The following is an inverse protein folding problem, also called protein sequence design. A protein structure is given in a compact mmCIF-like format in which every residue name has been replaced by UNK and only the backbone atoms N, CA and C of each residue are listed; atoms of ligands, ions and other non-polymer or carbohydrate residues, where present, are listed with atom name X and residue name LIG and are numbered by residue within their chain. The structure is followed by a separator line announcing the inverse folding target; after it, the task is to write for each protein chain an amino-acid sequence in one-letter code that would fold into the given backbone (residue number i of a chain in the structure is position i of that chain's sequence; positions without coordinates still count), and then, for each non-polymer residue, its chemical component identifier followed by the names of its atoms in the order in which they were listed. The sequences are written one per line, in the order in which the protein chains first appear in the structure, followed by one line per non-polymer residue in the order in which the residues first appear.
data_IF_762794965714
#
_entry.id   IF_762794965714
#
_cell.length_a   1.000
_cell.length_b   1.000
_cell.length_c   1.000
_cell.angle_alpha   90.00
_cell.angle_beta   90.00
_cell.angle_gamma   90.00
#
_symmetry.space_group_name_H-M   'P 1'
#
loop_
_entity.id
_entity.type
_entity.pdbx_description
1 polymer ?
#
# COMPACT_ATOMS: atom_id res chain seq x y z
N UNK A 1 12.21 19.82 -23.89
CA UNK A 1 13.24 19.62 -23.41
C UNK A 1 12.67 18.12 -22.47
N UNK A 2 13.38 16.89 -22.17
CA UNK A 2 12.50 16.30 -21.74
C UNK A 2 12.94 16.31 -20.29
N UNK A 3 11.57 15.90 -20.00
CA UNK A 3 11.25 16.07 -18.29
C UNK A 3 12.16 14.91 -17.75
N UNK A 4 13.00 15.09 -16.61
CA UNK A 4 13.49 14.05 -15.51
C UNK A 4 13.00 13.30 -14.64
N UNK A 5 12.91 12.01 -15.08
CA UNK A 5 12.07 10.84 -14.48
C UNK A 5 12.62 10.76 -13.36
N UNK A 6 11.77 10.84 -12.24
CA UNK A 6 12.32 10.82 -10.90
C UNK A 6 11.42 9.62 -10.23
N UNK A 7 12.02 8.63 -9.64
CA UNK A 7 10.78 7.51 -9.29
C UNK A 7 10.90 7.46 -7.83
N UNK A 8 9.80 7.77 -6.60
CA UNK A 8 9.61 7.58 -5.46
C UNK A 8 9.10 6.65 -4.75
N UNK A 9 9.59 5.32 -4.73
CA UNK A 9 9.73 4.05 -3.98
C UNK A 9 8.94 4.81 -2.23
N UNK A 10 7.54 4.03 -2.44
CA UNK A 10 7.13 4.52 -0.90
C UNK A 10 6.68 2.56 -0.27
N UNK A 11 7.46 2.48 0.85
CA UNK A 11 6.32 1.57 1.64
C UNK A 11 5.33 1.81 1.91
N UNK A 12 4.15 1.20 1.47
CA UNK A 12 2.37 1.94 1.73
C UNK A 12 2.42 1.58 3.26
N UNK A 13 2.49 0.99 3.71
CA UNK A 13 2.37 0.25 5.25
C UNK A 13 2.86 0.87 6.20
N UNK A 14 4.27 1.29 5.94
CA UNK A 14 5.23 2.19 6.95
C UNK A 14 4.87 3.64 6.97
N UNK A 15 4.54 3.95 5.58
CA UNK A 15 4.47 5.61 5.60
C UNK A 15 3.84 6.36 6.43
N UNK A 16 2.63 5.57 6.76
CA UNK A 16 1.86 6.65 7.38
C UNK A 16 1.58 6.34 8.46
N UNK A 17 2.39 5.07 8.98
CA UNK A 17 2.15 4.69 10.30
C UNK A 17 3.07 5.51 11.40
N UNK A 18 2.01 5.58 12.91
CA UNK A 18 2.65 6.71 13.61
C UNK A 18 2.44 5.62 14.67
N UNK A 19 2.26 4.39 14.69
CA UNK A 19 2.93 3.45 15.78
C UNK A 19 4.24 2.95 16.02
N UNK A 20 4.32 3.13 17.41
CA UNK A 20 5.63 2.84 17.67
C UNK A 20 6.20 1.44 18.57
N UNK A 21 4.62 0.71 18.97
CA UNK A 21 4.78 -0.39 19.46
C UNK A 21 5.67 -1.65 18.91
N UNK A 22 5.68 -1.98 17.64
CA UNK A 22 6.72 -2.58 17.13
C UNK A 22 6.80 -4.08 17.58
N UNK A 23 5.55 -5.22 18.10
CA UNK A 23 5.51 -6.14 18.91
C UNK A 23 5.84 -7.36 17.87
N UNK A 24 7.09 -8.16 17.75
CA UNK A 24 7.10 -9.68 17.30
C UNK A 24 6.08 -9.81 17.28
N UNK A 25 5.81 -10.67 15.60
CA UNK A 25 4.47 -11.07 15.62
C UNK A 25 3.08 -10.63 15.98
N UNK A 26 2.89 -9.41 16.11
CA UNK A 26 2.04 -8.67 16.50
C UNK A 26 1.22 -8.25 15.59
N UNK A 27 -0.37 -8.11 16.15
CA UNK A 27 -1.54 -7.92 15.38
C UNK A 27 -1.10 -6.26 14.53
N UNK A 28 -2.22 -5.82 13.93
CA UNK A 28 -2.88 -4.65 12.88
C UNK A 28 -2.99 -3.38 14.46
N UNK A 29 -3.62 -4.14 15.17
CA UNK A 29 -4.31 -3.69 16.17
C UNK A 29 -3.19 -2.68 17.15
N UNK A 30 -1.89 -3.88 17.17
CA UNK A 30 -0.92 -3.69 18.34
C UNK A 30 0.34 -2.54 17.54
N UNK A 31 0.75 -3.06 16.61
CA UNK A 31 1.74 -2.55 15.59
C UNK A 31 1.23 -1.19 14.64
N UNK A 32 -0.06 -1.20 14.13
CA UNK A 32 -0.24 -0.37 13.38
C UNK A 32 -0.14 -0.79 12.09
N UNK A 33 -1.02 -0.31 10.74
CA UNK A 33 -0.20 0.00 9.34
C UNK A 33 -0.62 1.00 9.20
N UNK A 34 0.06 2.13 7.94
CA UNK A 34 0.14 2.50 6.97
C UNK A 34 -1.69 2.55 6.10
N UNK A 35 -2.47 4.08 5.88
CA UNK A 35 -3.55 2.87 4.99
C UNK A 35 -3.12 4.28 3.78
N UNK A 36 -3.83 3.87 2.97
CA UNK A 36 -3.99 4.75 1.28
C UNK A 36 -4.51 5.91 1.63
N UNK A 37 -4.95 6.25 2.79
CA UNK A 37 -6.23 7.29 3.04
C UNK A 37 -4.82 8.07 3.48
N UNK A 38 -4.09 8.07 4.58
CA UNK A 38 -2.72 8.93 4.99
C UNK A 38 -2.04 9.91 4.09
N UNK A 39 -2.44 9.50 2.52
CA UNK A 39 -1.59 10.28 1.53
C UNK A 39 -2.84 11.40 0.88
N UNK A 40 -2.81 11.94 2.20
CA UNK A 40 -3.49 13.68 1.65
C UNK A 40 -3.09 14.31 0.45
N UNK A 41 -3.50 15.47 -0.19
CA UNK A 41 -2.79 16.37 -1.02
C UNK A 41 -1.87 17.07 -0.45
N UNK A 42 -2.27 17.29 0.74
CA UNK A 42 -0.63 18.21 1.44
C UNK A 42 0.77 17.59 1.54
N UNK A 43 0.12 15.83 1.43
CA UNK A 43 1.71 15.24 1.47
C UNK A 43 1.78 14.95 -0.09
N UNK A 44 0.96 14.45 -0.76
CA UNK A 44 1.26 14.63 -1.99
C UNK A 44 2.32 15.55 -2.84
N UNK A 45 1.58 16.74 -2.23
CA UNK A 45 2.38 18.23 -2.84
C UNK A 45 3.77 18.29 -2.52
N UNK A 46 3.98 18.28 -0.86
CA UNK A 46 5.18 18.12 -0.52
C UNK A 46 6.41 16.71 -1.05
N UNK A 47 5.48 15.89 -1.59
CA UNK A 47 6.57 14.93 -2.63
C UNK A 47 7.07 15.39 -4.04
N UNK A 48 5.79 16.05 -4.66
CA UNK A 48 6.15 17.11 -5.66
C UNK A 48 6.97 18.28 -5.80
N UNK A 49 6.80 18.73 -4.39
CA UNK A 49 8.11 19.82 -4.36
C UNK A 49 9.69 19.16 -4.21
N UNK A 50 10.42 17.78 -4.08
CA UNK A 50 11.20 17.30 -3.95
C UNK A 50 11.41 17.41 -5.66
N UNK A 51 11.29 17.06 -6.32
CA UNK A 51 11.01 16.89 -7.86
C UNK A 51 10.83 15.63 -8.32
N UNK A 52 9.80 14.83 -7.27
CA UNK A 52 9.51 13.35 -7.69
C UNK A 52 8.61 13.70 -9.16
N UNK A 53 8.89 12.56 -10.25
CA UNK A 53 7.72 12.51 -11.35
C UNK A 53 6.52 11.53 -11.21
N UNK A 54 6.75 10.47 -10.20
CA UNK A 54 6.16 8.97 -10.44
C UNK A 54 6.36 8.29 -8.75
N UNK A 55 5.17 7.83 -8.40
CA UNK A 55 5.18 7.46 -7.07
C UNK A 55 5.25 5.77 -7.71
N UNK A 56 5.85 4.74 -6.96
CA UNK A 56 5.69 3.74 -6.32
C UNK A 56 5.00 3.47 -5.63
N UNK A 57 3.49 2.96 -5.23
CA UNK A 57 2.91 2.19 -3.88
C UNK A 57 3.46 1.20 -3.66
N UNK A 58 4.73 0.54 -3.26
CA UNK A 58 4.92 -0.69 -2.88
C UNK A 58 4.05 -1.79 -1.82
N UNK A 59 3.19 -3.12 -1.84
CA UNK A 59 2.76 -3.80 -1.43
C UNK A 59 1.17 -3.39 -1.35
N UNK A 60 1.06 -2.50 -2.38
CA UNK A 60 -0.47 -2.24 -2.46
C UNK A 60 -1.48 -3.35 -2.84
N UNK A 61 -0.48 -4.32 -3.48
CA UNK A 61 -1.61 -5.40 -4.32
C UNK A 61 -1.86 -6.65 -3.18
N UNK A 62 -2.75 -7.21 -3.36
CA UNK A 62 -2.87 -7.89 -2.34
C UNK A 62 -2.27 -8.76 -2.00
N UNK A 63 -1.70 -9.24 -1.21
CA UNK A 63 -0.33 -10.56 -0.45
C UNK A 63 -1.05 -11.21 0.45
N UNK A 64 -0.06 -12.70 0.46
CA UNK A 64 -0.50 -13.11 1.67
C UNK A 64 -0.02 -12.53 3.10
N UNK A 65 -1.05 -12.14 4.08
CA UNK A 65 -0.43 -12.21 5.31
C UNK A 65 -1.40 -13.24 6.01
N UNK A 66 -1.26 -12.96 7.08
CA UNK A 66 -1.83 -13.83 8.63
C UNK A 66 -3.06 -13.40 9.25
N UNK A 67 -3.43 -12.05 8.71
CA UNK A 67 -4.90 -10.97 9.39
C UNK A 67 -5.69 -11.76 8.54
N UNK A 68 -6.88 -11.75 9.39
CA UNK A 68 -8.24 -12.69 8.83
C UNK A 68 -8.93 -11.52 8.66
N UNK A 69 -9.08 -12.39 7.08
CA UNK A 69 -10.49 -11.19 6.23
C UNK A 69 -11.34 -12.01 5.70
N UNK A 70 -11.65 -13.18 6.37
CA UNK A 70 -12.31 -14.33 5.96
C UNK A 70 -13.83 -13.65 6.18
N UNK A 71 -14.11 -13.06 6.97
CA UNK A 71 -15.80 -11.99 7.26
C UNK A 71 -15.82 -11.34 5.91
N UNK A 72 -14.40 -10.78 5.07
CA UNK A 72 -15.13 -10.15 3.64
C UNK A 72 -15.23 -10.53 2.60
N UNK A 73 -14.89 -11.95 2.59
CA UNK A 73 -14.46 -13.28 1.62
C UNK A 73 -13.16 -13.32 1.17
N UNK A 74 -12.28 -13.05 1.51
CA UNK A 74 -11.33 -13.11 1.24
C UNK A 74 -10.42 -14.29 2.34
N UNK A 75 -10.11 -15.41 1.38
CA UNK A 75 -9.90 -16.86 1.88
C UNK A 75 -8.10 -16.54 3.42
N UNK A 76 -8.20 -17.04 4.02
CA UNK A 76 -7.50 -17.25 4.87
C UNK A 76 -5.93 -17.79 4.66
N UNK A 77 -4.50 -17.19 4.29
CA UNK A 77 -3.49 -17.77 4.45
C UNK A 77 -3.28 -18.49 5.70
N UNK A 78 -2.87 -19.94 4.91
CA UNK A 78 -2.04 -20.27 6.41
C UNK A 78 -0.71 -20.44 6.52
N UNK A 79 -0.34 -19.99 8.31
CA UNK A 79 0.61 -18.89 8.76
C UNK A 79 1.97 -19.40 8.47
N UNK A 80 1.75 -20.86 8.21
CA UNK A 80 3.17 -21.99 7.42
C UNK A 80 4.27 -21.23 6.23
N UNK A 81 2.92 -20.31 5.53
CA UNK A 81 3.56 -19.88 3.97
C UNK A 81 4.02 -18.27 4.02
N UNK A 82 3.34 -17.64 4.99
CA UNK A 82 3.32 -15.98 5.28
C UNK A 82 4.68 -15.75 6.25
N UNK A 83 5.65 -14.69 5.72
CA UNK A 83 6.43 -14.53 6.34
C UNK A 83 5.96 -13.23 7.32
N UNK A 84 5.94 -13.61 8.79
CA UNK A 84 5.89 -12.61 9.53
C UNK A 84 4.03 -12.76 9.70
N UNK A 85 2.97 -11.25 10.19
CA UNK A 85 1.67 -11.04 10.00
C UNK A 85 1.87 -10.23 8.87
N UNK A 86 2.61 -9.64 8.51
CA UNK A 86 2.30 -8.44 7.37
C UNK A 86 2.46 -9.25 5.94
N UNK A 87 3.38 -10.26 6.11
CA UNK A 87 3.79 -11.15 5.17
C UNK A 87 4.46 -10.26 4.06
N UNK A 88 5.18 -10.62 2.80
CA UNK A 88 6.08 -10.17 1.76
C UNK A 88 5.33 -9.36 0.56
N UNK A 89 5.13 -8.18 0.77
CA UNK A 89 4.65 -7.39 -0.38
C UNK A 89 5.13 -7.73 -1.98
N UNK A 90 5.84 -8.80 -2.10
CA UNK A 90 6.03 -9.38 -3.25
C UNK A 90 5.02 -11.26 -3.31
N UNK A 91 4.73 -11.20 -2.24
CA UNK A 91 3.67 -12.83 -2.13
C UNK A 91 2.54 -12.48 -2.29
N UNK A 92 2.42 -11.95 -3.72
CA UNK A 92 1.08 -11.52 -3.86
C UNK A 92 0.17 -12.50 -4.28
N UNK A 93 -0.94 -12.92 -3.65
CA UNK A 93 -2.28 -13.86 -4.13
C UNK A 93 -3.16 -13.43 -5.31
N UNK A 94 -3.61 -11.95 -5.27
CA UNK A 94 -4.31 -11.44 -5.91
C UNK A 94 -3.82 -10.20 -6.75
N UNK A 95 -3.42 -10.15 -8.00
CA UNK A 95 -3.19 -9.30 -8.59
C UNK A 95 -4.32 -8.24 -9.18
N UNK A 96 -5.75 -8.72 -9.08
CA UNK A 96 -6.66 -7.56 -9.22
C UNK A 96 -7.36 -7.06 -8.02
N UNK A 97 -6.74 -7.70 -6.77
CA UNK A 97 -7.46 -6.97 -5.44
C UNK A 97 -6.07 -5.84 -5.21
N UNK A 98 -6.74 -5.12 -3.61
CA UNK A 98 -5.78 -4.26 -3.50
C UNK A 98 -5.91 -4.92 -1.72
N UNK A 99 -4.58 -4.66 -1.03
CA UNK A 99 -4.13 -5.19 0.19
C UNK A 99 -5.23 -4.61 0.90
N UNK A 100 -5.66 -5.49 1.89
CA UNK A 100 -7.17 -5.11 2.65
C UNK A 100 -6.36 -4.27 4.00
N UNK A 101 -5.27 -4.50 4.61
CA UNK A 101 -4.07 -3.57 5.79
C UNK A 101 -4.39 -2.34 5.15
N UNK A 102 -4.19 -1.91 3.91
CA UNK A 102 -3.85 -0.69 3.43
C UNK A 102 -5.16 0.66 3.41
N UNK A 103 -6.31 -0.28 3.42
CA UNK A 103 -7.60 -0.06 3.46
C UNK A 103 -8.66 0.78 5.38
N UNK A 104 -8.79 1.94 5.09
CA UNK A 104 -9.86 2.33 6.19
C UNK A 104 -10.70 1.17 6.12
N UNK A 105 -11.90 1.04 5.14
CA UNK A 105 -12.79 0.24 5.08
C UNK A 105 -12.34 -0.73 4.05
N UNK A 106 -12.36 -1.92 4.55
CA UNK A 106 -12.05 -3.01 3.57
C UNK A 106 -12.86 -3.31 2.70
N UNK A 107 -14.46 -3.39 2.61
CA UNK A 107 -14.80 -3.15 1.50
C UNK A 107 -14.70 -1.86 0.40
N UNK A 108 -14.30 -1.26 0.54
CA UNK A 108 -14.38 -0.03 -0.39
C UNK A 108 -12.67 0.25 -0.75
N UNK A 109 -11.96 -1.14 -0.36
CA UNK A 109 -10.45 -1.22 -0.75
C UNK A 109 -10.07 -0.54 -1.74
N UNK A 110 -10.49 -0.63 -2.81
CA UNK A 110 -10.56 -0.53 -4.64
C UNK A 110 -10.56 0.59 -4.88
N UNK A 111 -12.04 1.17 -3.97
CA UNK A 111 -12.62 2.98 -4.33
C UNK A 111 -11.39 3.58 -3.66
N UNK A 112 -10.40 3.40 -2.25
CA UNK A 112 -9.64 4.21 -1.52
C UNK A 112 -8.49 4.25 -2.76
N UNK A 113 -8.42 3.30 -3.29
CA UNK A 113 -6.74 3.37 -3.84
C UNK A 113 -7.11 4.15 -5.25
N UNK A 114 -8.34 3.88 -6.17
CA UNK A 114 -8.88 4.79 -7.14
C UNK A 114 -8.58 6.04 -6.73
N UNK A 115 -8.93 6.42 -5.59
CA UNK A 115 -9.09 7.94 -5.32
C UNK A 115 -7.48 8.42 -5.04
N UNK A 116 -6.57 7.72 -4.69
CA UNK A 116 -5.47 7.68 -4.37
C UNK A 116 -4.77 8.11 -5.56
N UNK A 117 -5.19 7.23 -6.64
CA UNK A 117 -4.43 7.11 -7.68
C UNK A 117 -4.88 8.85 -8.16
N UNK A 118 -6.20 8.99 -8.18
CA UNK A 118 -6.32 10.39 -8.59
C UNK A 118 -5.95 11.63 -7.86
N UNK A 119 -5.57 11.38 -6.31
CA UNK A 119 -4.74 12.44 -5.77
C UNK A 119 -3.83 13.11 -6.37
N UNK A 120 -3.25 11.34 -6.40
CA UNK A 120 -1.53 11.29 -7.11
C UNK A 120 -1.40 12.24 -8.32
N UNK A 121 -2.18 11.94 -8.94
CA UNK A 121 -2.48 12.66 -10.58
C UNK A 121 -2.55 14.12 -10.57
N UNK A 122 -3.40 14.12 -9.68
CA UNK A 122 -3.59 16.25 -9.46
C UNK A 122 -2.84 16.90 -8.59
N UNK A 123 -1.81 15.72 -8.27
CA UNK A 123 -0.48 16.63 -7.81
C UNK A 123 0.26 16.95 -8.12
N UNK A 124 0.33 16.12 -9.81
CA UNK A 124 1.58 16.56 -10.97
C UNK A 124 2.16 15.07 -11.13
N UNK A 125 1.95 14.03 -10.75
CA UNK A 125 2.63 13.20 -10.82
C UNK A 125 2.18 11.83 -11.22
N UNK A 126 3.01 10.75 -11.18
CA UNK A 126 1.99 9.29 -12.18
C UNK A 126 2.39 8.24 -11.09
N UNK A 127 1.37 7.53 -11.10
CA UNK A 127 1.73 5.94 -9.84
C UNK A 127 2.25 5.15 -11.30
N UNK A 128 2.89 4.16 -10.60
CA UNK A 128 3.88 2.48 -11.48
C UNK A 128 3.08 1.85 -10.18
N UNK A 129 2.10 1.05 -10.65
CA UNK A 129 1.20 0.09 -10.05
C UNK A 129 2.25 -1.54 -9.85
N UNK A 130 3.09 -1.22 -10.28
CA UNK A 130 3.66 -3.01 -9.96
C UNK A 130 5.27 -2.87 -10.51
N UNK A 131 5.94 -3.55 -9.16
CA UNK A 131 7.37 -3.67 -9.70
C UNK A 131 7.78 -4.22 -10.29
N UNK A 132 7.13 -4.79 -11.16
CA UNK A 132 8.47 -5.62 -12.34
C UNK A 132 7.15 -6.71 -12.90
N UNK A 133 5.31 -6.73 -13.40
CA UNK A 133 4.30 -7.22 -13.80
C UNK A 133 5.36 -7.96 -14.95
N UNK A 134 4.96 -8.93 -14.91
CA UNK A 134 5.29 -9.84 -16.46
C UNK A 134 4.40 -9.99 -16.87
N UNK A 135 4.88 -9.12 -18.34
CA UNK A 135 3.31 -9.31 -19.10
C UNK A 135 2.43 -10.41 -19.37
#
# INVERSE_FOLDING_TARGET
MKEKIVIYQIFTRLYGNRNTTRKEGGTIEENGCGKLNDFTPSTLKKIREMGVSHIWYTGVIRHATQTDYSAYGIPRQHPAVVKGRAGSPYAITDYYDIDPDLATDVDKRMQEFERLVERTHKAGMKVIRRPSAPD
#
